data_IF_013775465819
#
_entry.id   IF_013775465819
#
_cell.length_a   1.000
_cell.length_b   1.000
_cell.length_c   1.000
_cell.angle_alpha   90.00
_cell.angle_beta   90.00
_cell.angle_gamma   90.00
#
_symmetry.space_group_name_H-M   'P 1'
#
loop_
_entity.id
_entity.type
_entity.pdbx_description
1 polymer ?
#
# COMPACT_ATOMS: atom_id res chain seq x y z
N UNK A 1 -22.12 0.41 -8.40
CA UNK A 1 -20.34 0.47 -7.53
C UNK A 1 -19.62 -0.77 -7.74
N UNK A 2 -18.48 0.09 -8.41
CA UNK A 2 -17.87 -0.37 -9.62
C UNK A 2 -16.14 -0.71 -8.58
N UNK A 3 -16.20 -0.15 -7.51
CA UNK A 3 -14.87 -0.05 -6.83
C UNK A 3 -14.50 -1.37 -5.95
N UNK A 4 -14.51 -2.51 -6.69
CA UNK A 4 -14.21 -3.95 -6.25
C UNK A 4 -13.18 -4.71 -6.33
N UNK A 5 -12.47 -5.37 -4.95
CA UNK A 5 -11.39 -6.04 -5.07
C UNK A 5 -11.99 -7.64 -4.20
N UNK A 6 -11.02 -8.56 -4.57
CA UNK A 6 -11.24 -9.92 -4.34
C UNK A 6 -11.65 -9.89 -2.89
N UNK A 7 -12.25 -10.78 -2.34
CA UNK A 7 -12.87 -11.23 -1.20
C UNK A 7 -11.71 -11.69 -0.07
N UNK A 8 -10.62 -12.38 -0.69
CA UNK A 8 -9.14 -12.82 -0.02
C UNK A 8 -8.11 -11.66 0.16
N UNK A 9 -8.68 -10.06 -0.08
CA UNK A 9 -7.55 -9.01 -0.32
C UNK A 9 -7.71 -8.73 1.83
N UNK A 10 -6.44 -9.12 2.05
CA UNK A 10 -6.32 -7.78 3.37
C UNK A 10 -6.63 -6.97 3.63
N UNK A 11 -7.39 -6.14 4.52
CA UNK A 11 -7.82 -5.29 4.88
C UNK A 11 -7.05 -4.78 6.00
N UNK A 12 -6.33 -3.48 6.19
CA UNK A 12 -5.70 -3.41 7.43
C UNK A 12 -7.13 -2.88 8.21
N UNK A 13 -7.06 -3.00 9.62
CA UNK A 13 -7.84 -2.48 10.95
C UNK A 13 -7.09 -1.95 11.64
N UNK A 14 -8.28 -1.10 12.71
CA UNK A 14 -7.10 -0.77 14.15
C UNK A 14 -6.31 -2.14 14.67
N UNK A 15 -6.98 -3.63 14.34
CA UNK A 15 -6.59 -4.56 15.69
C UNK A 15 -5.69 -5.77 14.77
N UNK A 16 -5.49 -4.90 13.27
CA UNK A 16 -4.24 -6.23 12.62
C UNK A 16 -4.74 -6.22 11.40
N UNK A 17 -5.02 -7.04 10.60
CA UNK A 17 -5.69 -7.55 9.40
C UNK A 17 -6.10 -8.65 9.07
N UNK A 18 -7.11 -8.28 8.43
CA UNK A 18 -8.69 -9.15 8.14
C UNK A 18 -9.06 -9.01 6.84
N UNK A 19 -9.70 -9.87 5.96
CA UNK A 19 -10.02 -10.82 5.05
C UNK A 19 -11.29 -9.95 4.70
N UNK A 20 -11.34 -9.04 3.63
CA UNK A 20 -12.12 -8.49 2.74
C UNK A 20 -13.52 -9.19 3.22
N UNK A 21 -13.74 -10.20 3.08
CA UNK A 21 -14.59 -11.12 3.61
C UNK A 21 -15.06 -11.40 4.55
N UNK A 22 -14.18 -10.64 6.07
CA UNK A 22 -14.58 -10.86 7.32
C UNK A 22 -15.10 -9.46 7.51
N UNK A 23 -14.94 -8.62 6.92
CA UNK A 23 -15.30 -7.56 7.51
C UNK A 23 -17.14 -7.17 7.53
N UNK A 24 -17.58 -6.71 7.89
CA UNK A 24 -19.07 -6.35 8.63
C UNK A 24 -19.18 -4.86 8.84
N UNK A 25 -20.70 -4.70 8.65
CA UNK A 25 -21.35 -2.89 8.69
C UNK A 25 -20.57 -2.82 10.07
N UNK A 26 -20.31 -1.56 10.35
CA UNK A 26 -20.00 -1.37 11.47
C UNK A 26 -18.43 -1.28 11.96
N UNK A 27 -17.80 -2.37 11.25
CA UNK A 27 -16.31 -2.27 11.23
C UNK A 27 -15.61 -0.97 11.18
N UNK A 28 -14.44 -0.93 11.66
CA UNK A 28 -13.42 0.50 11.55
C UNK A 28 -12.22 -0.49 10.53
N UNK A 29 -12.08 0.45 9.32
CA UNK A 29 -11.00 0.44 8.42
C UNK A 29 -10.06 1.77 8.55
N UNK A 30 -8.91 1.65 8.39
CA UNK A 30 -8.24 3.13 7.86
C UNK A 30 -8.55 3.98 6.69
N UNK A 31 -8.76 5.30 6.78
CA UNK A 31 -8.61 6.14 5.82
C UNK A 31 -6.85 6.79 5.24
N UNK A 32 -7.46 7.05 4.54
CA UNK A 32 -5.77 7.69 3.83
C UNK A 32 -5.32 8.62 4.89
N UNK A 33 -5.96 9.47 5.28
CA UNK A 33 -5.31 10.39 6.32
C UNK A 33 -4.80 9.51 7.32
N UNK A 34 -4.76 8.21 7.46
CA UNK A 34 -4.17 7.92 8.92
C UNK A 34 -4.83 7.50 10.25
N UNK A 35 -6.29 8.14 9.59
CA UNK A 35 -7.61 8.28 10.63
C UNK A 35 -8.11 6.55 10.61
N UNK A 36 -9.60 6.35 11.24
CA UNK A 36 -10.03 5.37 10.94
C UNK A 36 -11.79 6.11 10.68
N UNK A 37 -12.68 5.12 9.85
CA UNK A 37 -13.58 5.36 9.36
C UNK A 37 -14.24 4.33 9.06
N UNK A 38 -15.88 4.13 9.24
CA UNK A 38 -16.68 2.99 9.83
C UNK A 38 -17.12 3.04 8.33
N UNK A 39 -17.34 0.94 8.59
CA UNK A 39 -17.74 0.78 7.27
C UNK A 39 -19.02 0.57 7.33
N UNK A 40 -19.73 1.07 6.10
CA UNK A 40 -21.52 1.36 6.26
C UNK A 40 -22.24 0.15 5.63
N UNK A 41 -21.20 -0.64 4.50
CA UNK A 41 -22.00 -1.35 3.52
C UNK A 41 -20.82 -2.25 3.26
N UNK A 42 -20.74 -3.66 3.13
CA UNK A 42 -20.06 -4.71 2.19
C UNK A 42 -20.49 -5.12 1.38
N UNK A 43 -20.35 -5.02 0.14
CA UNK A 43 -21.54 -4.84 -0.82
C UNK A 43 -21.06 -6.43 -1.57
N UNK A 44 -21.55 -7.27 -2.08
CA UNK A 44 -20.97 -8.56 -2.70
C UNK A 44 -21.54 -8.31 -4.13
N UNK A 45 -20.15 -8.17 -4.71
CA UNK A 45 -20.27 -7.94 -6.49
C UNK A 45 -20.30 -9.39 -7.34
N UNK A 46 -20.31 -10.31 -6.37
CA UNK A 46 -20.05 -12.10 -7.33
C UNK A 46 -18.54 -12.18 -8.32
N UNK A 47 -18.40 -12.95 -9.15
CA UNK A 47 -17.41 -13.49 -9.56
C UNK A 47 -17.12 -11.92 -10.50
N UNK A 48 -16.08 -11.59 -10.87
CA UNK A 48 -15.30 -10.35 -11.93
C UNK A 48 -13.98 -10.62 -11.98
N UNK A 49 -13.52 -10.59 -13.32
CA UNK A 49 -12.75 -10.52 -14.00
C UNK A 49 -11.71 -9.58 -13.32
N UNK A 50 -10.48 -9.97 -12.56
CA UNK A 50 -9.29 -9.12 -11.85
C UNK A 50 -8.00 -8.83 -12.89
N UNK A 51 -7.48 -7.69 -12.16
CA UNK A 51 -6.44 -7.33 -12.60
C UNK A 51 -5.43 -6.73 -11.74
N UNK A 52 -3.88 -7.23 -11.27
CA UNK A 52 -2.98 -6.71 -10.75
C UNK A 52 -2.41 -5.37 -11.21
N UNK A 53 -2.60 -4.57 -10.51
CA UNK A 53 -2.13 -3.06 -10.80
C UNK A 53 -0.52 -2.82 -10.27
N UNK A 54 0.48 -3.07 -10.63
CA UNK A 54 1.71 -2.59 -10.28
C UNK A 54 2.11 -1.30 -10.09
N UNK A 55 3.04 -0.88 -8.78
CA UNK A 55 3.47 0.25 -8.69
C UNK A 55 4.84 0.52 -8.96
N UNK A 56 5.61 1.91 -8.87
CA UNK A 56 7.12 2.11 -8.62
C UNK A 56 7.69 1.53 -7.13
N UNK A 57 7.31 1.25 -6.63
CA UNK A 57 7.68 0.82 -5.58
C UNK A 57 7.48 -0.54 -4.89
N UNK A 58 7.09 -1.37 -5.84
CA UNK A 58 6.91 -2.54 -5.90
C UNK A 58 5.34 -3.23 -5.20
N UNK A 59 4.65 -2.23 -4.65
CA UNK A 59 3.43 -2.95 -4.10
C UNK A 59 2.20 -3.08 -5.44
N UNK A 60 1.57 -3.98 -4.96
CA UNK A 60 0.44 -4.53 -6.21
C UNK A 60 -0.59 -4.16 -5.39
N UNK A 61 -1.90 -4.40 -6.19
CA UNK A 61 -3.32 -4.07 -6.02
C UNK A 61 -4.14 -4.82 -7.09
N UNK A 62 -4.87 -5.76 -6.49
CA UNK A 62 -5.99 -6.40 -7.05
C UNK A 62 -7.33 -6.13 -7.19
N UNK A 63 -8.15 -6.03 -8.66
CA UNK A 63 -9.08 -4.64 -8.56
C UNK A 63 -9.95 -5.67 -9.58
N UNK A 64 -11.10 -4.68 -9.70
CA UNK A 64 -11.56 -5.06 -11.04
C UNK A 64 -11.30 -4.12 -12.37
N UNK A 65 -12.03 -4.10 -13.15
CA UNK A 65 -11.84 -3.35 -14.22
C UNK A 65 -12.82 -2.07 -14.26
N UNK A 66 -13.29 -2.30 -13.51
CA UNK A 66 -14.16 -0.51 -13.08
C UNK A 66 -13.70 0.13 -11.83
N UNK A 67 -12.71 -0.28 -11.60
CA UNK A 67 -12.82 0.00 -9.77
C UNK A 67 -11.93 1.22 -10.03
N UNK A 68 -12.56 2.93 -9.41
CA UNK A 68 -12.25 4.49 -9.37
C UNK A 68 -10.68 4.14 -8.68
N UNK A 69 -9.92 5.15 -9.98
CA UNK A 69 -8.49 5.82 -9.11
C UNK A 69 -8.44 6.93 -8.73
N UNK A 70 -7.96 7.74 -7.73
CA UNK A 70 -7.61 8.97 -8.39
C UNK A 70 -6.01 9.48 -8.53
N UNK A 71 -6.40 9.67 -9.83
CA UNK A 71 -5.23 9.79 -10.58
C UNK A 71 -4.61 10.61 -11.02
N UNK A 72 -3.33 11.44 -10.91
CA UNK A 72 -3.16 11.95 -12.22
C UNK A 72 -2.19 11.89 -13.14
N UNK A 73 -2.88 12.25 -14.56
CA UNK A 73 -2.59 11.77 -15.56
C UNK A 73 -1.53 12.67 -16.00
N UNK A 74 -0.18 12.51 -16.49
CA UNK A 74 0.99 12.83 -16.78
C UNK A 74 0.72 13.65 -18.06
N UNK A 75 0.24 13.19 -19.00
CA UNK A 75 -0.03 13.59 -20.30
C UNK A 75 -0.98 14.72 -20.72
N UNK A 76 -2.36 15.51 -19.76
CA UNK A 76 -2.98 16.16 -19.40
C UNK A 76 -2.72 17.47 -17.94
N UNK A 77 -2.18 16.66 -17.05
CA UNK A 77 -1.43 17.48 -15.80
C UNK A 77 -2.72 17.53 -15.03
N UNK A 78 -3.92 16.42 -15.46
CA UNK A 78 -5.03 17.04 -14.68
C UNK A 78 -5.15 15.64 -13.44
N UNK A 79 -5.57 16.40 -12.18
CA UNK A 79 -6.26 14.86 -10.99
C UNK A 79 -7.72 14.88 -11.08
N UNK A 80 -8.17 13.77 -11.38
CA UNK A 80 -9.43 13.41 -11.67
C UNK A 80 -9.76 11.87 -11.10
N UNK A 81 -10.76 11.52 -11.36
CA UNK A 81 -11.03 9.76 -11.18
C UNK A 81 -11.08 9.09 -12.47
N UNK A 82 -10.28 8.38 -12.73
CA UNK A 82 -10.12 7.42 -13.58
C UNK A 82 -10.43 5.60 -13.73
N UNK A 83 -11.53 4.88 -14.24
CA UNK A 83 -10.94 3.34 -14.07
C UNK A 83 -9.97 2.77 -14.08
N UNK A 84 -9.77 1.36 -13.98
CA UNK A 84 -8.52 0.84 -14.34
C UNK A 84 -8.43 0.84 -15.85
N UNK A 85 -9.88 0.15 -16.32
CA UNK A 85 -10.10 0.05 -17.57
C UNK A 85 -9.34 1.63 -18.34
N UNK A 86 -9.42 2.34 -18.26
CA UNK A 86 -9.17 3.93 -18.34
C UNK A 86 -7.80 4.23 -18.15
N UNK A 87 -7.40 3.33 -17.44
CA UNK A 87 -5.64 3.55 -17.07
C UNK A 87 -4.99 2.83 -17.89
N UNK A 88 -5.33 1.74 -17.87
CA UNK A 88 -4.09 -0.09 -18.65
C UNK A 88 -3.81 0.01 -19.56
N UNK A 89 -4.90 0.79 -20.88
CA UNK A 89 -4.22 1.15 -21.98
C UNK A 89 -3.13 1.84 -22.63
N UNK A 90 -3.08 2.44 -21.32
CA UNK A 90 -2.05 3.92 -21.50
C UNK A 90 -1.22 4.17 -20.20
N UNK A 91 -0.61 2.91 -20.05
CA UNK A 91 0.21 3.03 -18.87
C UNK A 91 1.84 4.18 -18.83
N UNK A 92 2.39 4.34 -20.56
CA UNK A 92 3.14 5.19 -20.28
C UNK A 92 3.07 6.33 -21.44
N UNK A 93 3.89 7.68 -21.06
CA UNK A 93 3.52 8.19 -22.58
C UNK A 93 4.86 7.80 -23.38
N UNK A 94 4.32 8.79 -24.86
CA UNK A 94 5.53 8.68 -25.94
C UNK A 94 7.09 8.13 -25.89
N UNK A 95 7.60 9.25 -24.46
CA UNK A 95 9.40 8.41 -23.79
C UNK A 95 9.38 7.61 -23.03
N UNK A 96 7.93 6.53 -22.81
CA UNK A 96 8.25 5.82 -21.68
C UNK A 96 8.19 5.73 -20.19
N UNK A 97 7.78 7.26 -20.09
CA UNK A 97 7.74 7.29 -18.76
C UNK A 97 6.11 6.96 -18.31
N UNK A 98 6.47 6.62 -17.13
CA UNK A 98 4.59 6.78 -16.47
C UNK A 98 3.67 7.45 -16.63
N UNK A 99 2.81 7.01 -17.47
CA UNK A 99 1.67 8.30 -17.45
C UNK A 99 0.50 8.73 -16.13
N UNK A 100 0.43 7.30 -14.91
CA UNK A 100 -0.43 7.42 -14.20
C UNK A 100 0.33 7.42 -12.78
N UNK A 101 0.04 8.21 -12.26
CA UNK A 101 0.23 8.15 -10.47
C UNK A 101 -0.83 8.64 -9.60
N UNK A 102 -1.21 8.03 -8.81
CA UNK A 102 -1.82 7.88 -7.90
C UNK A 102 -1.57 7.89 -6.09
N UNK A 103 -2.09 8.93 -5.05
CA UNK A 103 -1.38 9.32 -4.05
C UNK A 103 -1.45 8.03 -3.02
N UNK A 104 -0.30 8.44 -1.79
CA UNK A 104 -0.09 7.87 -0.62
C UNK A 104 -1.15 8.02 0.54
N UNK A 105 -1.35 6.97 1.01
CA UNK A 105 -2.29 7.15 2.70
C UNK A 105 -0.78 7.50 3.83
N UNK A 106 -1.62 8.28 4.67
CA UNK A 106 -0.18 8.32 5.10
C UNK A 106 -0.29 7.21 6.01
N UNK A 107 0.72 7.27 7.51
CA UNK A 107 1.03 6.40 8.07
C UNK A 107 -0.33 5.59 9.23
N UNK A 108 -0.61 5.02 9.36
CA UNK A 108 -2.30 4.31 10.06
C UNK A 108 -1.40 3.86 11.78
N UNK A 109 -2.60 4.13 12.83
CA UNK A 109 -2.01 4.15 14.07
C UNK A 109 -2.58 2.77 14.31
N UNK A 110 -2.12 1.77 14.65
CA UNK A 110 -2.44 0.07 15.36
C UNK A 110 -2.60 0.39 16.59
N UNK A 111 -3.11 -0.48 17.67
CA UNK A 111 -3.54 -0.43 18.97
C UNK A 111 -2.14 -0.72 20.00
N UNK A 112 -1.37 -1.04 18.77
CA UNK A 112 -0.22 -1.30 19.39
C UNK A 112 -0.08 -3.10 20.28
N UNK A 113 0.60 -3.91 20.03
CA UNK A 113 1.33 -5.07 20.81
C UNK A 113 2.48 -5.32 21.57
N UNK A 114 3.40 -6.01 21.99
CA UNK A 114 4.00 -6.42 22.60
C UNK A 114 4.91 -6.96 21.44
N UNK A 115 5.91 -6.57 21.30
CA UNK A 115 7.04 -6.82 20.29
C UNK A 115 8.15 -8.11 20.89
N UNK A 116 8.18 -8.90 19.10
CA UNK A 116 9.04 -9.98 20.14
C UNK A 116 10.62 -9.50 20.25
N UNK A 117 11.13 -8.23 20.02
CA UNK A 117 12.33 -8.13 20.11
C UNK A 117 12.32 -6.23 20.63
N UNK A 118 13.46 -5.93 20.36
CA UNK A 118 13.71 -4.23 20.44
C UNK A 118 13.28 -3.82 18.87
N UNK A 119 12.24 -2.58 18.51
CA UNK A 119 12.38 -2.87 17.29
C UNK A 119 13.62 -2.06 16.60
N UNK A 120 14.19 -1.07 16.90
CA UNK A 120 15.44 -0.77 16.48
C UNK A 120 16.17 -2.09 16.22
N UNK A 121 16.82 -3.03 16.64
CA UNK A 121 16.93 -4.16 16.83
C UNK A 121 16.44 -4.85 15.54
N UNK A 122 15.14 -5.07 15.33
CA UNK A 122 15.13 -5.90 14.46
C UNK A 122 15.00 -5.22 12.70
N UNK A 123 15.13 -3.42 12.69
CA UNK A 123 14.82 -2.99 11.90
C UNK A 123 16.55 -3.43 11.01
N UNK A 124 17.83 -3.39 12.07
CA UNK A 124 18.94 -3.87 11.70
C UNK A 124 19.38 -5.16 11.26
N UNK A 125 18.49 -6.06 11.60
CA UNK A 125 18.16 -7.31 11.36
C UNK A 125 17.37 -7.51 10.40
N UNK A 126 17.04 -6.64 9.54
CA UNK A 126 16.15 -6.58 8.18
C UNK A 126 17.50 -6.43 7.38
N UNK A 127 17.92 -4.81 8.04
CA UNK A 127 18.70 -4.47 6.86
C UNK A 127 20.02 -5.09 7.10
N UNK A 128 20.64 -6.36 7.56
CA UNK A 128 21.87 -6.89 7.47
C UNK A 128 21.34 -8.48 7.02
N UNK A 129 19.57 -8.63 6.83
CA UNK A 129 19.42 -9.99 5.94
C UNK A 129 18.82 -11.13 7.39
N UNK A 130 18.93 -11.06 8.31
CA UNK A 130 18.85 -12.17 9.17
C UNK A 130 17.34 -12.06 9.10
N UNK A 131 16.39 -11.63 8.71
CA UNK A 131 15.27 -12.02 8.48
C UNK A 131 14.66 -12.90 7.82
N UNK A 132 14.01 -14.18 8.19
CA UNK A 132 13.73 -15.67 8.04
C UNK A 132 12.70 -16.04 7.33
N UNK A 133 11.60 -15.59 8.12
CA UNK A 133 10.19 -15.19 7.60
C UNK A 133 9.45 -13.99 7.43
N UNK A 134 8.21 -14.20 6.52
CA UNK A 134 7.44 -13.13 6.91
C UNK A 134 6.78 -12.41 7.81
N UNK A 135 6.26 -14.00 8.78
CA UNK A 135 5.27 -13.89 9.62
C UNK A 135 6.44 -13.23 10.84
N UNK A 136 7.77 -12.79 10.68
CA UNK A 136 8.53 -12.06 11.39
C UNK A 136 8.37 -10.41 11.26
N UNK A 137 7.34 -10.13 10.37
CA UNK A 137 7.16 -9.18 10.22
C UNK A 137 5.97 -8.36 10.41
N UNK A 138 5.26 -9.29 10.70
CA UNK A 138 3.46 -9.41 10.97
C UNK A 138 3.42 -7.92 12.12
N UNK A 139 4.09 -8.50 13.55
CA UNK A 139 4.10 -7.68 15.08
C UNK A 139 4.49 -6.34 14.49
N UNK A 140 5.44 -5.95 13.63
CA UNK A 140 6.07 -5.22 13.51
C UNK A 140 5.11 -4.17 12.06
N UNK A 141 4.31 -4.79 11.36
CA UNK A 141 3.59 -3.97 10.75
C UNK A 141 2.58 -3.35 10.83
N UNK A 142 1.98 -4.05 12.53
CA UNK A 142 0.39 -3.76 13.12
C UNK A 142 1.07 -2.80 14.40
N UNK A 143 2.07 -2.68 14.41
CA UNK A 143 2.76 -1.72 15.79
C UNK A 143 2.40 -0.62 15.99
N UNK A 144 2.50 0.52 17.21
CA UNK A 144 1.91 1.48 17.46
C UNK A 144 3.37 2.48 16.22
N UNK A 145 2.83 3.86 15.92
CA UNK A 145 3.63 4.47 14.79
C UNK A 145 5.05 4.71 15.56
N UNK A 146 5.04 4.63 17.07
CA UNK A 146 6.28 5.04 17.36
C UNK A 146 7.02 3.87 17.24
N UNK A 147 7.02 2.55 17.39
CA UNK A 147 7.72 1.41 17.31
C UNK A 147 8.01 1.31 15.86
N UNK A 148 7.16 1.48 15.13
CA UNK A 148 7.39 1.55 13.49
C UNK A 148 8.56 2.24 13.00
N UNK A 149 8.57 3.63 13.63
CA UNK A 149 9.31 4.62 13.09
C UNK A 149 10.88 4.02 13.98
N UNK A 150 11.13 3.83 15.12
CA UNK A 150 12.41 2.65 15.71
C UNK A 150 12.84 1.49 14.43
N UNK A 151 11.64 0.58 13.98
CA UNK A 151 12.43 -0.13 13.18
C UNK A 151 12.87 0.33 11.83
N UNK A 152 12.28 1.53 11.42
CA UNK A 152 12.93 2.57 10.40
C UNK A 152 14.30 2.82 10.62
N UNK A 153 14.45 3.50 11.93
CA UNK A 153 15.85 4.05 12.44
C UNK A 153 16.69 2.98 12.49
N UNK A 154 16.45 1.79 13.00
CA UNK A 154 17.05 0.59 12.69
C UNK A 154 17.72 0.20 10.92
N UNK A 155 16.77 0.41 10.67
CA UNK A 155 16.58 0.07 8.79
C UNK A 155 17.11 1.01 7.93
N UNK A 156 17.55 2.03 9.00
CA UNK A 156 18.47 3.03 7.89
C UNK A 156 19.57 3.31 9.20
N UNK A 157 20.17 2.31 10.18
CA UNK A 157 21.52 2.63 10.48
C UNK A 157 22.16 2.32 9.49
N UNK A 158 23.64 2.80 9.34
CA UNK A 158 25.06 2.81 8.13
C UNK A 158 24.45 3.60 7.02
N UNK A 159 23.61 4.52 7.03
CA UNK A 159 23.40 5.47 6.26
C UNK A 159 22.36 4.43 5.27
N UNK A 160 21.19 3.43 5.52
CA UNK A 160 20.61 2.78 4.64
C UNK A 160 20.78 1.85 4.07
N UNK A 161 22.20 1.43 4.21
CA UNK A 161 23.50 0.44 3.12
C UNK A 161 22.85 -0.94 3.50
N UNK A 162 22.25 -2.18 2.76
CA UNK A 162 21.89 -3.04 2.99
C UNK A 162 22.98 -4.10 1.99
N UNK A 163 23.16 -4.68 2.29
CA UNK A 163 24.28 -5.93 1.51
C UNK A 163 23.39 -6.60 0.70
N UNK A 164 24.28 -7.14 -0.54
CA UNK A 164 23.62 -7.83 -1.92
C UNK A 164 23.62 -9.31 -1.08
N UNK A 165 23.77 -9.57 0.15
CA UNK A 165 23.55 -11.18 0.74
C UNK A 165 22.06 -10.93 1.89
N UNK A 166 21.49 -9.55 2.06
CA UNK A 166 20.23 -9.85 2.50
C UNK A 166 19.27 -10.59 1.87
N UNK A 167 19.04 -10.93 0.75
CA UNK A 167 18.17 -11.33 -0.61
C UNK A 167 16.81 -10.51 -0.19
N UNK A 168 16.33 -11.36 -0.93
CA UNK A 168 14.77 -10.72 -1.51
C UNK A 168 14.66 -10.84 -0.50
N UNK A 169 14.02 -11.62 0.79
CA UNK A 169 12.77 -11.29 2.10
C UNK A 169 13.14 -9.91 2.31
N UNK A 170 14.61 -9.60 2.94
CA UNK A 170 15.02 -8.60 3.17
C UNK A 170 14.39 -7.24 2.54
N UNK A 171 14.87 -7.04 1.56
CA UNK A 171 14.26 -6.08 0.41
C UNK A 171 12.81 -5.86 0.89
N UNK A 172 12.40 -7.02 0.65
CA UNK A 172 10.54 -6.74 0.52
C UNK A 172 9.87 -6.18 2.08
N UNK A 173 10.82 -6.95 2.94
CA UNK A 173 10.47 -6.38 4.09
C UNK A 173 10.77 -5.24 4.50
N UNK A 174 12.29 -4.68 4.53
CA UNK A 174 12.25 -2.97 4.44
C UNK A 174 11.25 -2.50 3.33
N UNK A 175 10.94 -2.86 2.31
CA UNK A 175 9.42 -2.17 1.55
C UNK A 175 8.33 -1.83 1.89
N UNK A 176 7.75 -3.13 2.42
CA UNK A 176 6.77 -3.06 3.56
C UNK A 176 6.73 -2.11 4.61
N UNK A 177 7.82 -2.19 5.41
CA UNK A 177 8.09 -1.48 6.68
C UNK A 177 7.99 0.37 6.11
N UNK A 178 8.65 0.55 4.67
CA UNK A 178 8.54 2.07 4.33
C UNK A 178 7.29 2.25 4.37
N UNK A 179 6.48 1.87 3.36
CA UNK A 179 5.24 1.71 2.96
C UNK A 179 4.33 2.00 3.97
N UNK A 180 4.42 1.33 5.19
CA UNK A 180 3.61 0.95 6.40
C UNK A 180 3.19 2.84 6.89
N UNK A 181 4.07 3.52 6.67
CA UNK A 181 4.92 4.95 6.91
C UNK A 181 3.84 5.95 6.29
N UNK A 182 3.27 5.46 5.01
CA UNK A 182 3.10 6.48 4.06
C UNK A 182 4.24 7.02 2.67
N UNK A 183 5.37 6.27 2.91
CA UNK A 183 6.26 6.49 2.08
C UNK A 183 6.90 5.53 1.18
N UNK A 184 7.42 5.77 0.12
CA UNK A 184 7.67 4.98 -1.22
C UNK A 184 9.19 4.94 -0.95
N UNK A 185 9.44 3.57 -0.94
CA UNK A 185 10.57 2.63 -0.91
C UNK A 185 11.38 3.24 -1.65
N UNK A 186 12.46 3.16 -2.19
CA UNK A 186 13.70 3.41 -3.36
C UNK A 186 14.97 2.43 -2.31
N UNK A 187 15.33 1.74 -3.79
CA UNK A 187 16.53 1.03 -3.29
C UNK A 187 17.11 1.38 -4.93
N UNK A 188 18.58 2.09 -4.41
CA UNK A 188 19.46 2.25 -5.63
C UNK A 188 20.27 1.39 -5.63
N UNK A 189 21.30 0.94 -6.26
CA UNK A 189 22.57 -0.28 -6.28
C UNK A 189 23.96 0.75 -5.75
N UNK A 190 24.43 0.44 -4.86
CA UNK A 190 25.90 1.00 -4.08
C UNK A 190 26.47 -0.01 -3.74
N UNK A 191 27.82 -0.47 -4.46
CA UNK A 191 29.01 -1.25 -4.69
C UNK A 191 28.37 -2.30 -5.26
N UNK A 192 28.22 -3.61 -4.28
CA UNK A 192 27.68 -5.00 -3.88
C UNK A 192 26.73 -5.05 -3.55
N UNK A 193 26.32 -3.58 -2.78
CA UNK A 193 24.74 -3.81 -2.26
C UNK A 193 23.77 -3.34 -2.74
N UNK A 194 22.79 -2.24 -1.92
CA UNK A 194 21.74 -1.33 -2.12
C UNK A 194 22.28 -0.22 -0.76
N UNK A 195 21.53 1.05 -1.35
CA UNK A 195 21.15 2.02 -0.77
C UNK A 195 19.71 1.94 -0.94
N UNK A 196 19.59 1.91 0.28
CA UNK A 196 17.58 1.97 0.89
C UNK A 196 17.47 3.68 0.79
N UNK A 197 16.53 4.47 0.34
CA UNK A 197 16.07 5.92 1.06
C UNK A 197 14.30 5.43 1.10
N UNK A 198 13.86 6.48 1.56
CA UNK A 198 12.21 6.83 1.36
C UNK A 198 12.12 7.87 0.89
N UNK A 199 10.95 8.02 -0.02
CA UNK A 199 10.24 9.52 -0.03
C UNK A 199 8.92 9.54 0.05
N UNK A 200 8.67 10.55 1.22
CA UNK A 200 7.20 11.04 1.54
C UNK A 200 7.03 11.96 0.87
N UNK A 201 5.53 12.38 0.95
CA UNK A 201 4.29 13.59 -0.04
C UNK A 201 4.54 13.42 -1.46
N UNK A 202 5.15 12.05 -1.94
CA UNK A 202 5.11 12.03 -3.11
C UNK A 202 3.78 11.04 -4.03
N UNK A 203 3.70 10.37 -5.00
CA UNK A 203 2.96 9.77 -5.46
C UNK A 203 3.48 8.70 -5.76
N UNK A 204 2.93 7.57 -6.15
CA UNK A 204 3.26 6.31 -7.01
C UNK A 204 2.74 5.88 -7.90
N UNK A 205 4.02 5.85 -8.99
CA UNK A 205 3.78 5.13 -10.54
C UNK A 205 3.11 4.07 -10.92
N UNK A 206 2.03 4.04 -11.57
CA UNK A 206 1.20 2.69 -11.71
C UNK A 206 2.22 2.53 -13.42
N UNK A 207 2.96 1.21 -12.93
CA UNK A 207 4.20 0.42 -14.31
C UNK A 207 3.24 -0.75 -15.26
N UNK A 208 2.28 -1.10 -14.52
CA UNK A 208 2.08 -2.39 -15.36
C UNK A 208 0.17 -2.85 -14.68
N UNK A 209 -0.63 -2.94 -15.64
CA UNK A 209 -1.72 -3.70 -15.12
C UNK A 209 -1.61 -5.50 -16.13
N UNK A 210 -1.78 -6.17 -15.10
CA UNK A 210 -1.79 -7.37 -15.79
C UNK A 210 -3.49 -7.90 -15.36
N UNK A 211 -3.08 -9.00 -15.93
CA UNK A 211 -4.60 -9.85 -15.62
C UNK A 211 -4.28 -10.82 -14.44
N UNK A 212 -5.51 -11.13 -13.46
CA UNK A 212 -5.16 -11.94 -12.52
C UNK A 212 -6.59 -12.64 -12.11
N UNK A 213 -7.36 -12.93 -13.20
CA UNK A 213 -8.09 -13.90 -13.29
C UNK A 213 -9.55 -13.88 -13.21
N UNK A 214 -10.47 -14.51 -12.63
CA UNK A 214 -11.75 -14.68 -11.82
C UNK A 214 -11.62 -14.34 -10.46
N UNK A 215 -12.17 -13.63 -9.74
CA UNK A 215 -12.31 -13.38 -7.98
C UNK A 215 -13.39 -13.47 -7.60
N UNK A 216 -14.13 -13.89 -6.73
CA UNK A 216 -15.52 -13.29 -6.14
C UNK A 216 -14.99 -12.21 -5.28
N UNK A 217 -15.29 -10.96 -5.83
CA UNK A 217 -15.29 -9.68 -5.26
C UNK A 217 -16.27 -8.97 -4.44
N UNK A 218 -15.68 -8.08 -3.35
CA UNK A 218 -16.51 -7.36 -2.72
C UNK A 218 -15.99 -5.84 -2.62
N UNK A 219 -17.31 -4.69 -2.63
CA UNK A 219 -16.89 -3.46 -2.25
C UNK A 219 -17.30 -3.13 -0.34
N UNK A 220 -16.34 -1.68 -0.50
CA UNK A 220 -16.76 -1.39 0.78
C UNK A 220 -17.53 0.21 0.53
N UNK A 221 -18.55 0.40 1.17
CA UNK A 221 -19.39 1.59 1.47
C UNK A 221 -18.66 2.42 3.05
N UNK A 222 -18.02 3.30 3.12
CA UNK A 222 -17.30 3.72 4.14
C UNK A 222 -18.45 5.25 4.60
N UNK A 223 -18.74 5.71 5.82
CA UNK A 223 -19.08 6.62 6.26
C UNK A 223 -18.91 8.26 5.65
N UNK A 224 -17.11 8.46 5.73
CA UNK A 224 -16.82 9.54 4.69
C UNK A 224 -17.01 8.83 3.42
N UNK A 225 -17.86 9.74 2.83
CA UNK A 225 -18.21 8.65 1.19
C UNK A 225 -17.29 9.02 0.46
N UNK A 226 -15.95 8.88 0.52
CA UNK A 226 -14.84 8.30 -0.46
C UNK A 226 -15.37 6.87 -1.03
N UNK A 227 -15.46 6.91 -1.94
CA UNK A 227 -15.95 5.47 -2.38
C UNK A 227 -14.65 4.78 -3.14
N UNK A 228 -13.79 4.76 -2.98
CA UNK A 228 -12.43 4.44 -3.02
C UNK A 228 -11.45 3.45 -2.54
N UNK A 229 -11.93 2.63 -1.97
CA UNK A 229 -10.95 1.74 -0.84
C UNK A 229 -10.35 0.80 -1.48
N UNK A 230 -9.18 0.81 -1.59
CA UNK A 230 -8.23 -0.04 -2.01
C UNK A 230 -7.07 -0.59 -1.00
N UNK A 231 -6.76 -1.62 -1.36
CA UNK A 231 -5.29 -2.03 -0.68
C UNK A 231 -4.51 -3.05 -1.11
N UNK A 232 -3.98 -3.02 -0.95
CA UNK A 232 -2.58 -4.50 -1.40
C UNK A 232 -1.44 -4.37 -1.03
N UNK A 233 -1.25 -5.70 -0.76
CA UNK A 233 -0.10 -6.47 -0.10
C UNK A 233 0.54 -5.59 1.69
N UNK A 234 0.58 -4.68 1.49
CA UNK A 234 1.66 -3.82 2.80
C UNK A 234 0.20 -2.88 3.46
N UNK A 235 -0.11 -1.57 2.27
CA UNK A 235 -0.92 -0.68 3.08
C UNK A 235 -2.26 -0.12 2.18
N UNK A 236 -3.13 0.95 2.61
CA UNK A 236 -4.44 1.68 1.97
C UNK A 236 -3.57 2.47 0.94
N UNK A 237 -4.33 2.10 -0.25
CA UNK A 237 -3.82 3.14 -1.39
C UNK A 237 -5.01 3.68 -2.01
N UNK A 238 -6.01 3.79 -1.19
CA UNK A 238 -6.49 5.16 -1.18
C UNK A 238 -7.80 5.44 -0.46
N UNK A 239 -7.98 6.45 -0.19
CA UNK A 239 -9.07 6.70 -0.22
C UNK A 239 -9.13 8.36 0.76
N UNK A 240 -9.78 9.26 -0.25
CA UNK A 240 -10.35 10.46 -0.07
C UNK A 240 -10.62 11.20 -1.55
N UNK A 241 -12.05 11.25 -1.94
CA UNK A 241 -11.89 12.66 -2.90
C UNK A 241 -12.42 14.07 -2.19
N UNK A 242 -11.41 14.62 -1.47
CA UNK A 242 -11.46 15.80 -1.13
C UNK A 242 -10.72 16.77 -2.53
N UNK A 243 -12.09 17.69 -3.04
CA UNK A 243 -11.42 18.81 -3.69
C UNK A 243 -10.69 19.59 -2.56
N UNK A 244 -9.65 20.15 -3.13
CA UNK A 244 -8.87 21.10 -2.54
C UNK A 244 -9.82 21.98 -2.88
N UNK A 245 -9.83 22.75 -1.28
CA UNK A 245 -10.65 23.92 -1.53
C UNK A 245 -12.25 23.63 -0.21
N UNK A 246 -12.36 23.34 1.13
CA UNK A 246 -12.84 23.62 2.24
C UNK A 246 -12.65 24.20 3.85
N UNK A 247 -12.36 25.79 3.64
CA UNK A 247 -11.47 26.90 4.15
C UNK A 247 -11.17 26.29 5.30
#
# INVERSE_FOLDING_TARGET
>A
MGAGQPADTLIPVPSGFVRLADLLTGDSVFSADGGTVDVLEVGDLGWRETVAVTFDDGATARVVHEHPWLARDAATGTDAVYRTADIAPHLHLGDGAPRWSVPLAHSVGFRGIALPIDPYTFGDEIRQGFTTAESELLPYLTAEDGDRREVLNGLFAGKGHMPASAGDLACASAASLMRSTGAVPVFEKAGFGWRMTRRAGVRRSVLSVTDAGPAQCLSLLLTDRAAMYVTGADFVLTCALRPEGAA
#
